data_IF_420442158850
#
_entry.id   IF_420442158850
#
_cell.length_a   1.000
_cell.length_b   1.000
_cell.length_c   1.000
_cell.angle_alpha   90.00
_cell.angle_beta   90.00
_cell.angle_gamma   90.00
#
_symmetry.space_group_name_H-M   'P 1'
#
loop_
_entity.id
_entity.type
_entity.pdbx_description
1 polymer ?
#
# COMPACT_ATOMS: atom_id res chain seq x y z
N UNK A 1 4.95 2.54 9.02
CA UNK A 1 3.89 1.27 9.75
C UNK A 1 1.92 2.30 9.34
N UNK A 2 1.53 1.31 8.88
CA UNK A 2 -0.19 1.55 8.07
C UNK A 2 -0.80 2.00 9.47
N UNK A 3 -1.46 3.53 9.47
CA UNK A 3 -2.05 4.23 10.06
C UNK A 3 -3.73 3.71 10.03
N UNK A 4 -4.12 3.76 8.90
CA UNK A 4 -5.54 3.40 8.67
C UNK A 4 -5.67 2.18 7.79
N UNK A 5 -6.88 1.13 7.80
CA UNK A 5 -6.62 0.02 7.48
C UNK A 5 -6.16 -0.06 5.95
N UNK A 6 -5.09 -0.38 5.69
CA UNK A 6 -4.55 -0.66 4.61
C UNK A 6 -5.39 -1.99 4.08
N UNK A 7 -6.14 -1.66 2.49
CA UNK A 7 -6.80 -2.70 2.13
C UNK A 7 -6.12 -2.86 0.55
N UNK A 8 -4.95 -3.69 0.45
CA UNK A 8 -4.45 -4.55 -0.51
C UNK A 8 -5.61 -5.54 -1.21
N UNK A 9 -5.40 -5.64 -2.34
CA UNK A 9 -6.79 -7.03 -3.02
C UNK A 9 -6.02 -7.78 -3.88
N UNK A 10 -6.05 -8.81 -4.22
CA UNK A 10 -5.94 -9.69 -5.06
C UNK A 10 -7.32 -10.17 -5.76
N UNK A 11 -7.70 -10.36 -7.16
CA UNK A 11 -8.70 -10.65 -7.78
C UNK A 11 -9.76 -10.19 -6.76
N UNK A 12 -9.91 -8.92 -6.38
CA UNK A 12 -11.45 -8.31 -5.66
C UNK A 12 -11.45 -8.98 -4.07
N UNK A 13 -10.77 -9.89 -3.88
CA UNK A 13 -10.54 -10.31 -2.30
C UNK A 13 -9.28 -9.55 -1.74
N UNK A 14 -9.82 -8.72 -0.67
CA UNK A 14 -8.70 -8.20 0.40
C UNK A 14 -8.12 -9.56 0.83
N UNK A 15 -6.55 -8.78 0.62
CA UNK A 15 -5.49 -9.48 1.30
C UNK A 15 -5.01 -9.71 2.75
N UNK A 16 -4.92 -10.57 3.68
CA UNK A 16 -4.82 -10.79 5.38
C UNK A 16 -3.21 -10.78 5.12
N UNK A 17 -2.79 -10.37 6.54
CA UNK A 17 -1.44 -10.26 7.04
C UNK A 17 -0.24 -10.96 6.29
N UNK A 18 -0.76 -12.74 6.01
CA UNK A 18 -0.11 -13.28 5.85
C UNK A 18 0.18 -13.61 4.25
N UNK A 19 -0.53 -12.90 3.37
CA UNK A 19 -1.05 -12.84 2.03
C UNK A 19 -0.60 -11.96 1.11
N UNK A 20 -0.22 -11.07 1.99
CA UNK A 20 0.47 -9.64 1.95
C UNK A 20 2.04 -10.13 1.49
N UNK A 21 2.34 -9.02 0.04
CA UNK A 21 3.50 -9.60 -0.69
C UNK A 21 4.37 -7.61 -0.85
N UNK A 22 5.16 -7.51 -1.01
CA UNK A 22 6.13 -6.61 -1.01
C UNK A 22 5.91 -6.06 -2.35
N UNK A 23 5.60 -7.41 -3.29
CA UNK A 23 5.36 -7.55 -4.64
C UNK A 23 4.28 -6.34 -4.81
N UNK A 24 2.78 -6.45 -4.57
CA UNK A 24 1.10 -5.76 -4.08
C UNK A 24 1.69 -4.63 -3.70
N UNK A 25 2.33 -4.47 -2.96
CA UNK A 25 2.81 -3.28 -1.97
C UNK A 25 3.39 -2.18 -3.08
N UNK A 26 4.25 -2.72 -3.73
CA UNK A 26 5.30 -1.98 -4.67
C UNK A 26 4.66 -1.32 -6.07
N UNK A 27 3.23 -2.52 -6.67
CA UNK A 27 2.89 -2.29 -8.03
C UNK A 27 1.67 -1.51 -7.64
N UNK A 28 1.21 -1.42 -6.13
CA UNK A 28 -0.02 -1.00 -6.00
C UNK A 28 0.31 0.75 -5.77
N UNK A 29 1.32 0.91 -5.14
CA UNK A 29 2.14 2.42 -4.70
C UNK A 29 2.32 3.07 -6.29
N UNK A 30 2.89 2.53 -6.82
CA UNK A 30 3.20 2.95 -8.54
C UNK A 30 2.35 3.12 -8.97
N UNK A 31 1.23 1.92 -9.61
CA UNK A 31 0.26 1.90 -10.07
C UNK A 31 -0.87 3.35 -9.94
N UNK A 32 -1.32 3.91 -8.86
CA UNK A 32 -1.59 4.85 -8.04
C UNK A 32 -0.54 5.90 -8.29
N UNK A 33 0.56 5.80 -8.10
CA UNK A 33 1.40 6.89 -8.66
C UNK A 33 1.21 8.22 -9.97
N UNK A 34 1.34 6.56 -11.03
CA UNK A 34 1.12 6.82 -12.44
C UNK A 34 -0.18 6.90 -12.97
N UNK A 35 -1.41 6.78 -11.93
CA UNK A 35 -3.21 7.39 -12.61
C UNK A 35 -3.11 8.46 -11.88
N UNK A 36 -2.55 8.89 -11.00
CA UNK A 36 -2.58 10.50 -10.30
C UNK A 36 -2.02 11.37 -11.34
N UNK A 37 -0.51 11.28 -11.75
CA UNK A 37 -0.02 11.79 -12.79
C UNK A 37 -0.70 12.09 -14.17
N UNK A 38 -1.15 11.12 -14.90
CA UNK A 38 -2.22 10.77 -15.85
C UNK A 38 -3.17 11.43 -15.72
N UNK A 39 -3.94 11.36 -14.70
CA UNK A 39 -5.20 12.08 -14.83
C UNK A 39 -4.84 13.67 -14.45
N UNK A 40 -4.20 14.09 -13.51
CA UNK A 40 -4.12 15.44 -13.38
C UNK A 40 -3.12 16.37 -13.60
N UNK A 41 -1.77 15.58 -13.89
CA UNK A 41 -0.86 16.20 -14.51
C UNK A 41 -0.62 16.74 -15.78
N UNK A 42 -1.50 15.86 -16.96
CA UNK A 42 -1.59 14.98 -18.21
C UNK A 42 0.04 14.66 -18.47
N UNK A 43 0.79 13.93 -17.64
CA UNK A 43 2.36 13.29 -17.76
C UNK A 43 1.91 11.79 -17.52
N UNK A 44 2.12 11.04 -18.45
CA UNK A 44 2.76 9.41 -17.99
C UNK A 44 4.17 9.75 -17.82
N UNK A 45 4.01 8.99 -16.51
CA UNK A 45 4.93 8.83 -15.96
C UNK A 45 5.69 7.51 -16.45
N UNK A 46 7.23 7.51 -16.99
CA UNK A 46 7.97 6.61 -17.43
C UNK A 46 8.22 5.79 -15.96
N UNK A 47 8.33 4.55 -16.12
CA UNK A 47 8.46 3.65 -15.46
C UNK A 47 9.13 2.26 -15.60
N UNK A 48 10.03 1.98 -15.03
CA UNK A 48 10.97 0.88 -15.14
C UNK A 48 10.79 -0.26 -14.32
N UNK A 49 9.07 -0.64 -14.50
CA UNK A 49 8.35 -1.79 -13.95
C UNK A 49 9.06 -3.07 -13.89
N UNK A 50 10.30 -3.43 -14.99
CA UNK A 50 10.64 -4.46 -15.43
C UNK A 50 12.37 -4.60 -13.77
N UNK A 51 12.75 -3.48 -13.99
CA UNK A 51 13.61 -3.04 -12.61
C UNK A 51 13.01 -3.07 -11.33
N UNK A 52 12.04 -2.60 -11.53
CA UNK A 52 11.11 -2.60 -9.88
C UNK A 52 11.15 -4.20 -9.16
N UNK A 53 10.24 -4.89 -10.22
CA UNK A 53 10.03 -6.39 -9.98
C UNK A 53 11.06 -7.24 -10.05
N UNK A 54 12.53 -6.97 -10.51
CA UNK A 54 13.65 -7.45 -10.32
C UNK A 54 14.37 -7.40 -8.69
N UNK A 55 13.80 -6.65 -8.11
CA UNK A 55 14.43 -5.84 -6.63
C UNK A 55 13.60 -7.02 -6.02
N UNK A 56 12.20 -7.15 -6.25
CA UNK A 56 11.26 -8.08 -5.00
C UNK A 56 11.73 -9.25 -4.74
N UNK A 57 12.55 -10.36 -5.13
CA UNK A 57 13.32 -11.40 -4.62
C UNK A 57 14.26 -11.11 -3.76
N UNK A 58 14.74 -9.84 -3.79
CA UNK A 58 16.22 -9.56 -2.90
C UNK A 58 15.75 -8.92 -1.88
N UNK A 59 14.84 -8.22 -1.56
CA UNK A 59 13.67 -7.91 -0.60
C UNK A 59 12.92 -8.96 0.46
N UNK A 60 13.25 -8.78 1.79
CA UNK A 60 12.33 -9.41 2.90
C UNK A 60 11.56 -8.51 3.76
N UNK A 61 10.65 -8.84 4.52
CA UNK A 61 9.57 -8.47 5.07
C UNK A 61 9.14 -9.22 6.33
N UNK A 62 8.92 -8.13 7.59
CA UNK A 62 8.67 -8.76 8.43
C UNK A 62 7.10 -8.52 8.61
N UNK A 63 5.87 -9.44 9.32
CA UNK A 63 4.62 -9.07 9.28
C UNK A 63 4.06 -8.90 10.61
N UNK A 64 4.99 -9.83 11.64
CA UNK A 64 4.15 -10.40 12.41
C UNK A 64 3.50 -9.55 13.28
N UNK A 65 3.82 -8.03 13.49
CA UNK A 65 3.04 -6.76 14.54
C UNK A 65 1.88 -6.25 13.42
N UNK A 66 1.72 -6.72 11.68
CA UNK A 66 0.68 -6.51 11.30
C UNK A 66 -1.09 -7.30 11.94
N UNK A 67 -1.98 -6.37 11.86
CA UNK A 67 -3.41 -7.06 12.58
C UNK A 67 -4.41 -6.77 11.91
N UNK A 68 -5.48 -7.56 11.15
CA UNK A 68 -6.29 -6.93 10.77
C UNK A 68 -7.40 -5.90 11.59
N UNK A 69 -7.64 -5.02 10.95
CA UNK A 69 -8.87 -4.15 11.87
C UNK A 69 -10.22 -4.00 10.68
N UNK A 70 -11.51 -4.77 11.38
CA UNK A 70 -12.34 -4.23 10.59
C UNK A 70 -13.06 -3.01 11.20
N UNK A 71 -13.65 -1.69 10.04
CA UNK A 71 -14.27 -0.90 10.60
C UNK A 71 -15.46 -0.73 10.32
N UNK A 72 -16.19 -1.20 10.72
CA UNK A 72 -17.93 -0.77 10.17
C UNK A 72 -17.98 0.58 10.28
N UNK A 73 -18.63 1.38 9.15
CA UNK A 73 -19.89 2.33 9.08
C UNK A 73 -20.95 2.18 8.17
N UNK A 74 -21.99 2.77 9.11
CA UNK A 74 -23.56 2.86 8.18
C UNK A 74 -23.53 3.79 6.89
N UNK A 75 -23.61 3.46 6.24
CA UNK A 75 -24.03 4.09 4.46
C UNK A 75 -25.51 4.42 4.62
N UNK A 76 -25.54 5.62 5.04
CA UNK A 76 -26.62 6.36 4.80
C UNK A 76 -27.16 5.65 3.40
N UNK A 77 -26.34 6.15 1.81
CA UNK A 77 -26.81 6.16 0.59
C UNK A 77 -27.79 4.37 0.45
N UNK A 78 -26.66 3.78 1.19
CA UNK A 78 -27.25 2.30 0.96
C UNK A 78 -28.51 1.69 1.84
N UNK A 79 -28.42 2.33 3.17
CA UNK A 79 -29.10 1.43 4.31
C UNK A 79 -28.26 0.73 4.98
N UNK A 80 -27.16 0.08 5.24
CA UNK A 80 -26.41 -0.84 5.27
C UNK A 80 -24.89 -0.07 5.86
N UNK A 81 -24.63 -0.96 6.90
CA UNK A 81 -23.57 -1.34 7.49
C UNK A 81 -22.14 -1.54 6.34
N UNK A 82 -21.11 -0.84 6.02
CA UNK A 82 -19.71 -1.18 5.41
C UNK A 82 -18.75 -1.95 5.75
N UNK A 83 -18.39 -2.91 5.77
CA UNK A 83 -17.08 -3.61 6.12
C UNK A 83 -15.90 -2.97 5.28
N UNK A 84 -15.35 -2.17 6.31
CA UNK A 84 -13.88 -1.17 6.03
C UNK A 84 -12.80 -1.92 6.69
N UNK A 85 -12.79 -3.76 6.43
CA UNK A 85 -11.61 -4.14 6.72
C UNK A 85 -10.19 -4.01 5.89
N UNK A 86 -9.11 -3.53 6.93
CA UNK A 86 -7.55 -3.88 6.34
C UNK A 86 -6.65 -3.72 7.10
N UNK A 87 -5.56 -3.98 6.83
CA UNK A 87 -4.29 -4.25 7.66
C UNK A 87 -3.49 -2.96 8.27
N UNK A 88 -3.58 -3.01 9.94
CA UNK A 88 -2.92 -1.74 10.83
C UNK A 88 -1.24 -2.48 10.94
N UNK A 89 -0.85 -1.18 11.44
CA UNK A 89 0.45 -1.47 12.28
C UNK A 89 2.13 -1.69 11.46
N UNK A 90 3.12 -2.12 11.94
CA UNK A 90 4.21 -1.85 11.61
C UNK A 90 4.35 -3.08 10.15
N UNK A 91 5.27 -2.89 8.72
CA UNK A 91 5.23 -3.70 8.36
C UNK A 91 6.80 -3.34 7.76
N UNK A 92 7.73 -4.21 8.59
CA UNK A 92 9.72 -3.98 8.09
C UNK A 92 9.59 -4.62 6.68
N UNK A 93 10.41 -3.71 6.22
CA UNK A 93 10.70 -3.82 4.40
C UNK A 93 12.36 -3.96 4.40
N UNK A 94 13.16 -4.52 4.35
CA UNK A 94 14.40 -4.87 3.89
C UNK A 94 14.76 -4.43 3.08
N UNK A 95 15.85 -4.19 1.84
CA UNK A 95 16.17 -4.30 0.66
C UNK A 95 17.57 -4.18 0.77
N UNK A 96 18.24 -4.84 -0.30
CA UNK A 96 19.96 -4.20 -0.39
C UNK A 96 20.11 -2.94 -1.15
N UNK A 97 18.98 -2.29 -1.88
CA UNK A 97 18.85 -0.86 -1.81
C UNK A 97 17.30 -0.42 -2.57
N UNK A 98 17.18 0.87 -1.89
CA UNK A 98 15.76 1.46 -2.64
C UNK A 98 15.68 2.42 -3.22
N UNK A 99 16.35 2.95 -4.22
CA UNK A 99 16.55 3.23 -5.03
C UNK A 99 15.18 3.77 -6.36
N UNK A 100 15.01 2.55 -6.59
CA UNK A 100 13.91 2.11 -7.63
C UNK A 100 12.89 1.81 -6.88
N UNK A 101 12.03 1.43 -5.36
CA UNK A 101 11.04 1.11 -5.10
C UNK A 101 10.64 3.12 -3.83
N UNK A 102 11.78 3.67 -3.95
CA UNK A 102 11.52 4.55 -2.88
C UNK A 102 11.08 5.25 -3.25
N UNK A 103 10.54 6.44 -4.30
CA UNK A 103 9.51 7.35 -5.17
C UNK A 103 8.43 7.17 -4.60
N UNK A 104 8.03 5.87 -5.13
CA UNK A 104 6.65 5.05 -4.72
C UNK A 104 6.27 5.22 -3.35
N UNK A 105 6.98 4.24 -2.61
CA UNK A 105 6.73 3.94 -0.85
C UNK A 105 6.60 5.61 -0.65
N UNK A 106 7.52 6.72 -1.20
CA UNK A 106 6.99 8.17 -0.52
C UNK A 106 6.21 8.36 -1.25
N UNK A 107 5.93 8.55 -2.12
CA UNK A 107 4.68 9.56 -2.82
C UNK A 107 3.30 8.68 -2.04
N UNK A 108 3.33 6.88 -1.74
CA UNK A 108 1.79 5.95 -1.40
C UNK A 108 1.42 7.21 -0.31
N UNK A 109 2.80 7.33 0.80
CA UNK A 109 2.13 7.92 2.26
C UNK A 109 1.51 8.88 1.59
N UNK A 110 1.59 10.19 0.88
CA UNK A 110 0.47 11.54 0.61
C UNK A 110 -0.52 10.66 0.08
N UNK A 111 -0.20 10.06 -1.30
CA UNK A 111 -1.78 9.14 -1.99
C UNK A 111 -2.74 8.53 -1.52
N UNK A 112 -1.94 7.92 -0.43
CA UNK A 112 -2.80 6.44 0.53
C UNK A 112 -3.00 4.83 -0.69
N UNK A 113 -3.10 4.17 0.13
CA UNK A 113 -2.76 2.88 -1.06
C UNK A 113 -4.36 1.87 -0.58
N UNK A 114 -4.45 0.42 -1.60
CA UNK A 114 -5.33 0.30 -1.44
C UNK A 114 -6.87 0.97 -1.87
N UNK A 115 -7.49 -0.30 -1.22
CA UNK A 115 -9.16 0.53 -2.07
C UNK A 115 -10.31 0.70 -0.76
N UNK A 116 -10.80 2.35 -0.85
CA UNK A 116 -11.46 2.78 -0.28
C UNK A 116 -10.48 4.17 0.19
N UNK A 117 -9.36 4.89 -0.39
CA UNK A 117 -9.07 5.86 0.35
C UNK A 117 -9.32 6.86 0.09
N UNK A 118 -10.10 7.17 -1.02
CA UNK A 118 -11.15 8.39 -0.55
C UNK A 118 -12.47 8.51 0.50
N UNK A 119 -11.97 7.70 1.13
CA UNK A 119 -12.83 7.11 2.36
C UNK A 119 -11.90 7.30 3.89
N UNK A 120 -10.89 7.62 3.39
CA UNK A 120 -9.80 8.13 4.35
C UNK A 120 -8.64 6.63 4.69
N UNK A 121 -9.11 5.26 3.70
CA UNK A 121 -7.80 4.46 4.25
C UNK A 121 -7.06 4.59 3.65
N UNK A 122 -5.98 3.56 3.89
CA UNK A 122 -4.53 3.18 3.04
C UNK A 122 -3.65 4.26 3.37
N UNK A 123 -3.55 5.13 4.62
CA UNK A 123 -2.68 6.02 4.79
C UNK A 123 -1.64 4.58 5.50
N UNK A 124 -0.28 5.15 5.35
CA UNK A 124 0.51 5.09 6.38
C UNK A 124 2.04 6.02 6.46
N UNK A 125 2.87 6.05 6.85
CA UNK A 125 3.70 6.42 6.94
C UNK A 125 4.98 5.59 7.06
N UNK A 126 6.41 6.31 6.55
CA UNK A 126 7.89 5.44 6.73
C UNK A 126 8.37 6.19 7.71
N UNK A 127 9.08 4.79 8.38
CA UNK A 127 9.82 4.67 9.85
C UNK A 127 11.50 4.48 9.08
N UNK A 128 12.95 5.05 8.92
CA UNK A 128 13.69 4.26 8.95
C UNK A 128 14.15 3.65 10.58
N UNK A 129 14.28 2.00 10.48
CA UNK A 129 15.02 1.35 11.13
C UNK A 129 16.51 1.97 11.76
N UNK A 130 16.68 2.44 12.49
CA UNK A 130 17.86 2.42 13.05
C UNK A 130 18.33 0.99 13.61
N UNK A 131 18.35 0.09 12.70
CA UNK A 131 19.22 -1.02 13.22
C UNK A 131 21.13 -0.15 13.87
N UNK A 132 21.07 -0.72 15.38
CA UNK A 132 22.74 -0.36 15.57
C UNK A 132 23.50 -1.49 15.35
#
# INVERSE_FOLDING_TARGET
>A
MAITPLRLQHQGKPLRPEELSVRTLLLTALRRASLMSELHMDRKIQVDVKGLLELVPQMRDQRDALTWRDWTRYSSRQGREMILGGVVGPWILTAPSWSKAWSWLWLGQWLHLGKNVTMGLGQYHLEVCSCG
#
